data_IF_525753200015
#
_entry.id   IF_525753200015
#
_cell.length_a   1.000
_cell.length_b   1.000
_cell.length_c   1.000
_cell.angle_alpha   90.00
_cell.angle_beta   90.00
_cell.angle_gamma   90.00
#
_symmetry.space_group_name_H-M   'P 1'
#
loop_
_entity.id
_entity.type
_entity.pdbx_description
1 polymer ?
#
# COMPACT_ATOMS: atom_id res chain seq x y z
N UNK A 1 17.28 -11.58 12.36
CA UNK A 1 15.93 -10.51 13.24
C UNK A 1 16.32 -9.32 12.40
N UNK A 2 17.40 -8.79 11.59
CA UNK A 2 17.53 -7.57 10.42
C UNK A 2 17.13 -8.28 8.95
N UNK A 3 17.06 -9.57 8.69
CA UNK A 3 16.39 -10.02 7.49
C UNK A 3 14.61 -10.19 7.20
N UNK A 4 14.17 -9.85 8.50
CA UNK A 4 12.56 -9.86 8.74
C UNK A 4 12.32 -8.64 8.93
N UNK A 5 13.38 -7.68 9.24
CA UNK A 5 12.72 -6.18 8.98
C UNK A 5 13.10 -5.54 7.92
N UNK A 6 14.58 -5.89 7.21
CA UNK A 6 14.34 -5.34 6.07
C UNK A 6 13.17 -5.56 4.86
N UNK A 7 12.78 -7.47 4.85
CA UNK A 7 11.75 -7.71 3.92
C UNK A 7 10.47 -6.75 4.30
N UNK A 8 10.14 -6.77 5.68
CA UNK A 8 8.47 -6.50 6.20
C UNK A 8 8.46 -5.01 5.52
N UNK A 9 10.12 -4.20 6.03
CA UNK A 9 10.26 -3.06 5.72
C UNK A 9 9.77 -2.41 3.90
N UNK A 10 10.36 -3.68 2.80
CA UNK A 10 10.44 -3.24 1.77
C UNK A 10 8.86 -3.28 1.19
N UNK A 11 8.91 -5.02 1.51
CA UNK A 11 7.16 -5.60 0.65
C UNK A 11 6.14 -5.20 1.02
N UNK A 12 6.27 -4.64 2.46
CA UNK A 12 4.92 -4.36 3.42
C UNK A 12 4.58 -3.02 3.03
N UNK A 13 5.64 -2.28 3.72
CA UNK A 13 5.71 -0.59 4.56
C UNK A 13 6.02 0.03 3.40
N UNK A 14 7.14 -0.38 2.15
CA UNK A 14 7.06 0.79 1.20
C UNK A 14 5.81 0.51 0.09
N UNK A 15 5.71 -0.40 -0.16
CA UNK A 15 4.51 -1.11 -0.86
C UNK A 15 3.25 -0.28 -0.30
N UNK A 16 3.04 -0.34 0.50
CA UNK A 16 1.37 0.21 1.29
C UNK A 16 1.75 1.87 0.99
N UNK A 17 2.97 2.61 1.03
CA UNK A 17 3.52 3.93 0.65
C UNK A 17 2.93 4.34 -0.43
N UNK A 18 3.75 3.45 -1.77
CA UNK A 18 3.53 3.12 -3.03
C UNK A 18 2.13 3.37 -3.53
N UNK A 19 1.08 2.44 -2.83
CA UNK A 19 -0.03 2.33 -3.44
C UNK A 19 -0.73 3.72 -2.65
N UNK A 20 -0.61 4.23 -1.62
CA UNK A 20 -1.08 5.40 -1.07
C UNK A 20 -0.66 6.97 -2.14
N UNK A 21 0.41 6.94 -2.94
CA UNK A 21 0.74 7.90 -3.17
C UNK A 21 0.15 7.86 -5.24
N UNK A 22 -0.13 6.58 -5.35
CA UNK A 22 -1.20 5.85 -6.58
C UNK A 22 -2.69 6.58 -6.06
N UNK A 23 -3.30 6.00 -5.34
CA UNK A 23 -4.32 6.78 -4.54
C UNK A 23 -4.49 8.68 -4.77
N UNK A 24 -3.79 9.05 -4.16
CA UNK A 24 -3.56 10.45 -3.97
C UNK A 24 -3.39 11.02 -5.38
N UNK A 25 -2.43 10.39 -6.25
CA UNK A 25 -2.10 11.11 -8.01
C UNK A 25 -3.76 10.56 -8.59
N UNK A 26 -4.40 9.60 -8.30
CA UNK A 26 -5.51 9.29 -8.76
C UNK A 26 -6.97 10.16 -8.91
N UNK A 27 -7.13 10.56 -7.17
CA UNK A 27 -7.87 11.63 -6.79
C UNK A 27 -7.00 13.25 -6.95
N UNK A 28 -5.78 13.41 -7.44
CA UNK A 28 -5.78 14.77 -7.98
C UNK A 28 -4.70 15.82 -6.87
N UNK A 29 -4.80 15.03 -5.80
CA UNK A 29 -4.35 15.58 -4.66
C UNK A 29 -2.71 15.48 -4.88
N UNK A 30 -2.08 16.57 -3.98
CA UNK A 30 -0.50 17.29 -4.12
C UNK A 30 -0.25 15.12 -3.05
N UNK A 31 1.02 15.58 -3.22
CA UNK A 31 1.72 14.17 -3.10
C UNK A 31 1.79 14.47 -1.34
N UNK A 32 2.18 13.24 -0.66
CA UNK A 32 2.45 12.71 0.84
C UNK A 32 2.99 13.70 1.38
N UNK A 33 2.59 14.14 2.55
CA UNK A 33 2.72 15.29 3.69
C UNK A 33 3.13 14.35 4.80
N UNK A 34 4.45 14.83 5.08
CA UNK A 34 4.60 14.08 6.08
C UNK A 34 4.49 13.47 7.43
N UNK A 35 4.42 12.51 8.08
CA UNK A 35 2.83 11.82 8.35
C UNK A 35 2.68 12.09 9.83
N UNK A 36 1.42 13.27 9.86
CA UNK A 36 1.37 14.18 10.85
C UNK A 36 0.48 14.11 11.89
N UNK A 37 -0.30 12.78 11.51
CA UNK A 37 -1.22 12.16 11.85
C UNK A 37 -1.76 10.77 12.42
N UNK A 38 -1.61 10.04 13.70
CA UNK A 38 -1.96 8.55 13.86
C UNK A 38 -2.70 8.39 14.70
N UNK A 39 -4.15 9.37 14.89
CA UNK A 39 -5.08 9.47 15.81
C UNK A 39 -6.55 9.65 14.73
N UNK A 40 -7.65 8.45 14.70
CA UNK A 40 -8.79 8.85 14.00
C UNK A 40 -9.05 10.25 14.43
N UNK A 41 -9.94 10.88 13.38
CA UNK A 41 -10.23 12.43 13.51
C UNK A 41 -11.69 11.89 13.98
N UNK A 42 -11.86 13.55 15.12
CA UNK A 42 -13.40 13.62 15.42
C UNK A 42 -14.26 13.96 13.74
N UNK A 43 -15.39 13.61 14.28
CA UNK A 43 -16.61 14.12 13.49
C UNK A 43 -16.52 15.68 13.33
N UNK A 44 -16.47 16.54 14.33
CA UNK A 44 -16.13 17.90 14.39
C UNK A 44 -14.95 18.24 12.91
N UNK A 45 -14.07 17.43 13.38
CA UNK A 45 -12.61 17.92 12.66
C UNK A 45 -12.97 17.55 10.93
N UNK A 46 -13.60 16.14 10.91
CA UNK A 46 -14.01 16.03 9.71
C UNK A 46 -15.22 16.45 9.13
N UNK A 47 -16.20 17.36 9.74
CA UNK A 47 -16.65 18.30 9.39
C UNK A 47 -16.18 19.78 8.83
N UNK A 48 -15.68 19.58 9.79
CA UNK A 48 -14.65 21.38 9.44
C UNK A 48 -13.65 21.16 8.83
N UNK A 49 -13.26 20.03 7.73
CA UNK A 49 -12.70 20.51 6.24
C UNK A 49 -12.48 20.80 5.81
N UNK A 50 -11.82 21.40 5.46
CA UNK A 50 -11.91 23.26 4.37
C UNK A 50 -12.15 22.53 2.93
N UNK A 51 -11.77 21.67 2.53
CA UNK A 51 -12.04 20.67 1.29
C UNK A 51 -11.50 19.27 0.89
N UNK A 52 -11.98 18.65 0.19
CA UNK A 52 -12.07 17.33 -0.31
C UNK A 52 -10.39 16.56 0.07
N UNK A 53 -9.60 17.46 -0.34
CA UNK A 53 -8.06 17.00 0.18
C UNK A 53 -7.63 17.34 1.56
N UNK A 54 -8.43 17.97 2.00
CA UNK A 54 -7.93 18.23 3.64
C UNK A 54 -9.17 17.44 4.28
N UNK A 55 -10.08 17.06 3.98
CA UNK A 55 -11.12 15.62 4.30
C UNK A 55 -9.85 14.58 4.02
N UNK A 56 -9.60 14.00 3.16
CA UNK A 56 -8.39 12.79 2.72
C UNK A 56 -7.47 12.86 3.42
N UNK A 57 -6.64 14.29 4.06
CA UNK A 57 -5.90 13.78 4.94
C UNK A 57 -6.10 13.77 6.24
N UNK A 58 -7.19 13.88 6.69
CA UNK A 58 -7.65 13.92 7.84
C UNK A 58 -8.39 11.88 7.77
N UNK A 59 -8.04 11.54 6.91
CA UNK A 59 -8.82 10.17 6.79
C UNK A 59 -7.90 9.38 5.86
N UNK A 60 -6.12 9.53 5.94
CA UNK A 60 -5.89 9.09 5.01
C UNK A 60 -5.17 7.85 5.75
N UNK A 61 -5.08 6.75 4.96
CA UNK A 61 -4.98 5.23 5.79
C UNK A 61 -3.70 5.30 5.89
N UNK A 62 -3.49 4.73 7.39
CA UNK A 62 -2.79 4.70 7.51
C UNK A 62 -2.14 3.38 8.89
N UNK A 63 -1.53 2.37 9.08
CA UNK A 63 -1.06 1.34 10.07
C UNK A 63 -0.69 2.10 11.57
N UNK A 64 -1.33 1.82 12.78
CA UNK A 64 -1.17 2.32 13.98
C UNK A 64 -0.28 1.79 14.42
N UNK A 65 0.58 0.11 14.06
CA UNK A 65 1.51 -0.63 14.33
C UNK A 65 3.00 -0.04 14.28
N UNK A 66 3.26 1.27 13.02
CA UNK A 66 4.73 1.38 13.27
C UNK A 66 5.08 1.92 14.27
N UNK A 67 5.82 1.20 14.94
CA UNK A 67 6.63 0.84 15.93
C UNK A 67 7.73 2.63 15.72
N UNK A 68 8.43 2.80 16.56
CA UNK A 68 9.33 4.62 16.71
C UNK A 68 10.45 4.12 16.17
N UNK A 69 10.69 2.70 15.59
CA UNK A 69 12.04 2.23 14.23
C UNK A 69 11.29 2.23 13.40
N UNK A 70 10.45 1.94 13.24
CA UNK A 70 9.47 1.90 11.74
C UNK A 70 9.65 3.18 11.31
N UNK A 71 8.87 4.31 12.03
CA UNK A 71 9.01 5.65 11.38
C UNK A 71 10.56 6.00 11.02
N UNK A 72 11.41 5.98 11.93
CA UNK A 72 12.84 5.65 11.58
C UNK A 72 13.11 5.20 10.18
N UNK A 73 13.28 4.47 9.70
CA UNK A 73 13.28 3.45 8.32
C UNK A 73 12.35 3.98 7.24
N UNK A 74 11.25 4.49 7.40
CA UNK A 74 10.34 4.87 6.62
C UNK A 74 11.20 6.65 6.12
N UNK A 75 11.20 7.61 7.43
CA UNK A 75 11.95 9.13 7.41
C UNK A 75 13.45 8.75 6.14
N UNK A 76 14.06 7.78 7.04
CA UNK A 76 15.58 7.90 6.05
C UNK A 76 15.52 7.31 5.28
N UNK A 77 14.59 5.99 4.76
CA UNK A 77 15.09 5.02 3.57
C UNK A 77 13.93 5.04 2.58
N UNK A 78 12.91 5.58 2.76
CA UNK A 78 11.96 5.64 1.97
C UNK A 78 12.67 5.31 0.28
N UNK A 79 12.50 6.83 0.25
CA UNK A 79 12.70 7.47 -0.98
C UNK A 79 13.65 6.51 -1.74
N UNK A 80 14.63 5.44 -1.16
CA UNK A 80 15.90 4.49 -1.75
C UNK A 80 15.21 3.93 -1.82
N UNK A 81 14.38 2.92 -1.15
CA UNK A 81 13.41 1.45 -0.74
C UNK A 81 12.13 1.77 -2.35
N UNK A 82 11.44 2.48 -1.97
CA UNK A 82 10.43 2.82 -2.92
C UNK A 82 11.01 2.86 -4.81
N UNK A 83 12.32 3.52 -5.27
CA UNK A 83 12.85 3.71 -6.28
C UNK A 83 13.99 2.51 -6.13
N UNK A 84 13.88 0.95 -5.68
CA UNK A 84 14.74 0.03 -5.51
C UNK A 84 13.79 -0.59 -6.31
N UNK A 85 12.77 -0.45 -5.56
CA UNK A 85 10.79 -1.60 -5.92
C UNK A 85 10.41 -1.39 -7.49
N UNK A 86 10.53 0.11 -7.79
CA UNK A 86 9.86 0.78 -9.19
C UNK A 86 11.19 0.13 -10.09
N UNK A 87 12.16 -0.02 -9.70
CA UNK A 87 12.83 -0.48 -10.42
C UNK A 87 13.05 -2.46 -10.80
N UNK A 88 12.55 -2.79 -9.47
CA UNK A 88 12.75 -4.27 -9.46
C UNK A 88 11.82 -5.07 -9.72
N UNK A 89 10.22 -4.26 -9.19
CA UNK A 89 8.97 -4.92 -9.16
C UNK A 89 7.97 -3.67 -9.84
N UNK A 90 7.82 -3.35 -11.16
CA UNK A 90 7.31 -2.43 -11.44
C UNK A 90 6.00 -2.33 -11.49
N UNK A 91 5.81 -3.79 -11.48
CA UNK A 91 4.76 -4.43 -11.28
C UNK A 91 3.56 -3.92 -10.37
N UNK A 92 3.76 -3.65 -9.19
CA UNK A 92 3.24 -3.33 -8.23
C UNK A 92 2.63 -1.47 -8.16
N UNK A 93 3.36 -0.79 -8.58
CA UNK A 93 2.97 0.57 -9.34
C UNK A 93 2.07 0.46 -10.18
N UNK A 94 2.59 -0.23 -10.93
CA UNK A 94 1.36 -0.72 -12.68
C UNK A 94 -0.23 -1.17 -12.15
N UNK A 95 0.06 -1.61 -11.00
CA UNK A 95 -1.32 -2.63 -10.53
C UNK A 95 -2.45 -1.66 -9.59
N UNK A 96 -1.47 -1.17 -8.49
CA UNK A 96 -2.58 0.34 -8.00
C UNK A 96 -3.02 1.51 -9.09
N UNK A 97 -2.33 1.86 -9.97
CA UNK A 97 -2.62 2.94 -10.86
C UNK A 97 -3.84 2.33 -11.74
N UNK A 98 -3.95 1.64 -12.36
CA UNK A 98 -4.44 0.55 -13.38
C UNK A 98 -5.82 0.25 -12.39
N UNK A 99 -5.49 -0.09 -11.15
CA UNK A 99 -6.94 -0.50 -10.12
C UNK A 99 -7.99 0.70 -9.96
N UNK A 100 -6.84 1.80 -9.36
CA UNK A 100 -7.72 3.16 -8.85
C UNK A 100 -8.15 3.96 -10.40
N UNK A 101 -7.66 3.80 -11.17
CA UNK A 101 -8.23 4.58 -12.66
C UNK A 101 -9.60 3.97 -13.04
N UNK A 102 -9.75 2.60 -13.22
CA UNK A 102 -11.26 1.82 -13.17
C UNK A 102 -11.85 2.23 -12.16
N UNK A 103 -11.59 2.27 -10.52
CA UNK A 103 -12.45 2.81 -9.60
C UNK A 103 -12.82 4.03 -10.02
N UNK A 104 -11.97 4.69 -10.16
CA UNK A 104 -12.16 6.63 -10.17
C UNK A 104 -13.25 6.46 -11.70
N UNK A 105 -12.89 5.57 -12.83
CA UNK A 105 -14.04 5.85 -14.08
C UNK A 105 -15.56 5.49 -13.56
N UNK A 106 -15.80 4.47 -12.71
CA UNK A 106 -17.08 4.15 -12.12
C UNK A 106 -17.38 5.27 -11.27
N UNK A 107 -16.94 6.51 -10.65
CA UNK A 107 -17.48 7.63 -10.00
C UNK A 107 -17.71 8.72 -11.11
N UNK A 108 -17.63 8.29 -12.32
CA UNK A 108 -17.48 9.40 -13.03
C UNK A 108 -16.92 10.39 -12.75
N UNK A 109 -15.98 10.47 -12.28
CA UNK A 109 -14.85 11.36 -11.85
C UNK A 109 -15.51 12.13 -10.70
N UNK A 110 -16.71 11.43 -9.85
CA UNK A 110 -16.85 12.63 -8.86
C UNK A 110 -16.68 12.42 -7.32
N UNK A 111 -15.57 13.26 -6.89
CA UNK A 111 -14.09 13.09 -5.85
C UNK A 111 -15.02 14.23 -4.86
N UNK A 112 -16.26 13.93 -4.45
CA UNK A 112 -16.56 14.86 -3.17
C UNK A 112 -16.13 13.44 -1.68
N UNK A 113 -17.08 13.34 -0.75
CA UNK A 113 -16.18 12.92 0.25
C UNK A 113 -17.03 11.38 0.37
N UNK A 114 -17.76 11.16 -0.36
CA UNK A 114 -18.61 9.74 -0.79
C UNK A 114 -17.47 9.06 -1.25
N UNK A 115 -17.10 9.77 -2.68
CA UNK A 115 -15.83 8.89 -3.58
C UNK A 115 -14.56 9.08 -2.87
N UNK A 116 -14.49 9.75 -2.15
CA UNK A 116 -13.04 9.99 -1.77
C UNK A 116 -13.05 8.65 -0.30
N UNK A 117 -13.87 8.57 0.68
CA UNK A 117 -14.33 7.41 1.15
C UNK A 117 -14.48 5.98 0.58
N UNK A 118 -14.99 5.95 -0.64
CA UNK A 118 -14.92 4.80 -1.55
C UNK A 118 -13.64 4.22 -1.85
N UNK A 119 -12.77 5.46 -2.81
CA UNK A 119 -11.57 5.17 -3.00
C UNK A 119 -10.66 4.78 -1.85
N UNK A 120 -10.93 5.26 -0.55
CA UNK A 120 -10.34 4.64 0.54
C UNK A 120 -10.08 3.04 0.83
N UNK A 121 -11.75 2.97 0.77
CA UNK A 121 -11.87 1.37 0.76
C UNK A 121 -11.45 0.57 -0.21
N UNK A 122 -11.13 1.26 -2.10
CA UNK A 122 -11.04 0.37 -2.48
C UNK A 122 -9.60 0.08 -2.29
N UNK A 123 -8.93 1.76 -1.94
CA UNK A 123 -7.13 0.80 -1.71
C UNK A 123 -7.14 0.37 -0.61
N UNK A 124 -7.92 -0.69 0.83
CA UNK A 124 -7.47 -1.38 1.68
C UNK A 124 -7.89 -2.72 1.03
N UNK A 125 -8.87 -2.39 -0.42
CA UNK A 125 -8.87 -3.70 -1.40
C UNK A 125 -7.77 -4.66 -1.52
N UNK A 126 -7.02 -3.70 -2.97
CA UNK A 126 -6.35 -3.74 -3.64
C UNK A 126 -4.66 -4.10 -2.44
N UNK A 127 -4.60 -3.09 -1.75
CA UNK A 127 -3.18 -3.13 -0.73
C UNK A 127 -3.18 -4.45 0.12
N UNK A 128 -4.65 -5.46 0.04
CA UNK A 128 -4.66 -6.56 1.03
C UNK A 128 -4.27 -7.17 0.13
N UNK A 129 -4.45 -6.98 -1.82
CA UNK A 129 -4.37 -8.29 -2.46
C UNK A 129 -3.32 -8.26 -2.95
N UNK A 130 -2.28 -6.93 -2.74
CA UNK A 130 -0.80 -7.02 -3.84
C UNK A 130 -0.11 -7.52 -2.28
N UNK A 131 -0.54 -7.20 -0.90
CA UNK A 131 -0.12 -7.97 0.58
C UNK A 131 0.21 -9.48 0.09
N UNK A 132 -0.94 -10.38 -0.27
CA UNK A 132 -0.93 -11.39 -0.25
C UNK A 132 -0.10 -11.96 -1.67
N UNK A 133 -0.31 -11.10 -2.67
CA UNK A 133 0.33 -11.59 -3.94
C UNK A 133 1.92 -12.29 -3.71
N UNK A 134 2.48 -10.76 -2.98
CA UNK A 134 4.04 -10.68 -2.17
C UNK A 134 4.40 -11.56 -1.43
N UNK A 135 2.92 -12.06 -0.33
CA UNK A 135 3.36 -13.60 0.33
C UNK A 135 3.50 -14.53 -0.53
N UNK A 136 2.90 -14.98 -1.52
CA UNK A 136 2.91 -15.97 -2.16
C UNK A 136 4.20 -16.38 -2.82
N UNK A 137 4.75 -15.04 -3.78
CA UNK A 137 5.92 -14.64 -4.31
C UNK A 137 7.05 -15.42 -3.36
N UNK A 138 6.87 -15.36 -1.76
CA UNK A 138 7.97 -15.58 -1.03
C UNK A 138 7.56 -17.26 -0.48
N UNK A 139 6.68 -17.48 -0.36
CA UNK A 139 6.28 -18.91 -0.88
C UNK A 139 6.93 -19.78 -1.54
N UNK A 140 6.43 -19.38 -2.95
CA UNK A 140 6.98 -19.96 -4.10
C UNK A 140 8.17 -19.92 -3.95
N UNK A 141 9.20 -18.65 -3.96
CA UNK A 141 10.29 -18.76 -3.89
C UNK A 141 11.17 -19.56 -2.63
N UNK A 142 10.39 -19.56 -1.38
CA UNK A 142 10.73 -20.29 -0.53
C UNK A 142 11.02 -22.05 -1.11
N UNK A 143 9.55 -22.30 -1.90
CA UNK A 143 9.90 -23.79 -2.70
C UNK A 143 11.18 -24.15 -3.60
N UNK A 144 11.41 -22.87 -4.38
CA UNK A 144 12.59 -23.04 -4.99
C UNK A 144 14.09 -23.10 -4.61
N UNK A 145 14.13 -22.63 -3.27
CA UNK A 145 15.12 -22.92 -2.56
C UNK A 145 15.51 -24.57 -1.83
N UNK A 146 14.26 -24.60 -2.09
CA UNK A 146 14.29 -26.26 -1.25
C UNK A 146 14.29 -27.41 -2.36
N UNK A 147 15.22 -27.36 -3.67
CA UNK A 147 15.03 -27.74 -4.37
C UNK A 147 16.68 -28.58 -4.33
N UNK A 148 16.79 -29.09 -3.12
CA UNK A 148 17.96 -30.23 -2.24
C UNK A 148 17.20 -30.75 -1.12
N UNK A 149 16.31 -31.89 -1.94
CA UNK A 149 15.63 -32.82 -0.70
C UNK A 149 14.34 -32.65 0.25
N UNK A 150 13.20 -32.79 -0.05
CA UNK A 150 12.02 -32.64 0.87
C UNK A 150 11.40 -31.02 0.71
N UNK A 151 10.75 -30.92 -0.69
CA UNK A 151 9.69 -29.52 -0.78
C UNK A 151 8.41 -29.85 -0.08
N UNK A 152 8.14 -29.36 0.67
CA UNK A 152 6.48 -29.53 1.19
C UNK A 152 5.33 -28.79 0.92
N UNK A 153 5.81 -27.87 -0.53
CA UNK A 153 4.84 -27.52 -1.37
C UNK A 153 3.89 -28.62 -2.03
N UNK A 154 2.58 -28.84 -1.62
CA UNK A 154 2.17 -29.49 -2.35
C UNK A 154 1.28 -29.39 -3.31
N UNK A 155 1.09 -30.73 -4.55
CA UNK A 155 0.49 -29.86 -5.82
C UNK A 155 -0.77 -29.40 -6.41
N UNK A 156 -1.27 -28.12 -4.82
CA UNK A 156 -2.69 -27.89 -4.67
C UNK A 156 -1.93 -25.88 -5.37
N UNK A 157 -0.68 -26.06 -4.98
CA UNK A 157 -0.55 -24.46 -5.29
C UNK A 157 -0.16 -24.62 -7.06
N UNK A 158 -0.17 -25.22 -7.91
CA UNK A 158 0.04 -25.78 -9.31
C UNK A 158 -0.72 -24.84 -9.86
N UNK A 159 -2.12 -25.07 -9.90
CA UNK A 159 -2.86 -25.46 -10.57
C UNK A 159 -3.33 -23.30 -10.58
N UNK A 160 -3.39 -22.69 -9.45
CA UNK A 160 -3.36 -21.75 -9.90
C UNK A 160 -2.74 -20.03 -10.70
N UNK A 161 -2.59 -20.81 -11.86
CA UNK A 161 -1.77 -19.73 -13.05
C UNK A 161 -1.99 -19.88 -13.80
#
# INVERSE_FOLDING_TARGET
MAWLLTETFLFREVSEIIGKSELRSALGFSPTVPWTRREEPSNEELEAAPTIEAYYNLREPFRYFLTLEHTFLLDTYFNTAAAFLDKKVPGIRTVYRKYFDVKLGSLQGKIDREGVDFMIKQYHDINQSVYLAILHLKQSAQCYKLGIEENPCTDLDRDNF
#
